data_IF_347821508896
#
_entry.id   IF_347821508896
#
_cell.length_a   1.000
_cell.length_b   1.000
_cell.length_c   1.000
_cell.angle_alpha   90.00
_cell.angle_beta   90.00
_cell.angle_gamma   90.00
#
_symmetry.space_group_name_H-M   'P 1'
#
loop_
_entity.id
_entity.type
_entity.pdbx_description
1 polymer ?
#
# COMPACT_ATOMS: atom_id res chain seq x y z
N UNK A 1 7.89 -2.50 -20.42
CA UNK A 1 7.68 -2.94 -19.06
C UNK A 1 6.45 -3.02 -18.70
N UNK A 2 5.48 -3.84 -17.93
CA UNK A 2 4.47 -3.13 -16.87
C UNK A 2 4.51 -2.28 -15.94
N UNK A 3 4.61 -1.07 -15.88
CA UNK A 3 5.09 -0.37 -14.61
C UNK A 3 3.88 -0.61 -13.55
N UNK A 4 4.78 -0.59 -12.37
CA UNK A 4 3.31 -1.07 -11.09
C UNK A 4 3.15 0.10 -10.39
N UNK A 5 1.87 0.44 -9.54
CA UNK A 5 1.68 1.74 -8.90
C UNK A 5 2.59 1.35 -7.77
N UNK A 6 3.70 2.61 -7.30
CA UNK A 6 4.63 2.38 -6.37
C UNK A 6 3.80 3.11 -5.01
N UNK A 7 2.86 3.84 -5.32
CA UNK A 7 2.06 4.40 -4.21
C UNK A 7 0.82 4.40 -4.55
N UNK A 8 0.02 4.29 -3.21
CA UNK A 8 -1.81 4.25 -3.38
C UNK A 8 -2.19 4.92 -2.24
N UNK A 9 -3.34 5.30 -2.22
CA UNK A 9 -4.08 5.52 -1.08
C UNK A 9 -4.47 4.22 -0.24
N UNK A 10 -5.20 5.02 1.22
CA UNK A 10 -5.55 3.81 1.70
C UNK A 10 -7.08 3.61 1.62
N UNK A 11 -7.45 1.90 1.78
CA UNK A 11 -8.02 1.08 1.03
C UNK A 11 -9.39 1.41 1.81
N UNK A 12 -10.29 2.11 1.76
CA UNK A 12 -11.51 2.47 2.21
C UNK A 12 -12.52 1.82 1.94
N UNK A 13 -13.52 1.55 2.51
CA UNK A 13 -15.02 1.02 1.14
C UNK A 13 -15.45 1.16 -0.40
N UNK A 14 -15.51 2.82 0.45
CA UNK A 14 -15.77 3.95 -0.93
C UNK A 14 -14.78 3.65 -2.01
N UNK A 15 -12.90 3.87 -1.76
CA UNK A 15 -12.00 4.22 -2.57
C UNK A 15 -11.99 3.20 -3.17
N UNK A 16 -12.04 1.19 -2.25
CA UNK A 16 -11.97 0.66 -3.05
C UNK A 16 -13.31 -0.28 -3.60
N UNK A 17 -14.91 0.66 -3.90
CA UNK A 17 -15.51 1.08 -4.77
C UNK A 17 -15.15 1.47 -6.17
N UNK A 18 -14.99 2.98 -5.81
CA UNK A 18 -14.61 3.77 -6.64
C UNK A 18 -13.25 2.67 -7.84
N UNK A 19 -12.13 2.28 -7.48
CA UNK A 19 -11.19 1.85 -7.85
C UNK A 19 -11.72 0.81 -8.93
N UNK A 20 -12.82 0.22 -8.27
CA UNK A 20 -12.80 -1.19 -8.85
C UNK A 20 -14.01 -1.21 -10.27
N UNK A 21 -14.73 0.29 -10.40
CA UNK A 21 -15.37 0.59 -11.32
C UNK A 21 -14.37 1.58 -12.26
N UNK A 22 -13.90 2.52 -11.72
CA UNK A 22 -12.49 3.47 -12.58
C UNK A 22 -11.60 2.13 -13.13
N UNK A 23 -11.28 0.70 -12.86
CA UNK A 23 -10.79 -0.28 -13.39
C UNK A 23 -11.42 -0.82 -14.83
N UNK A 24 -13.20 -0.80 -14.56
CA UNK A 24 -13.60 -1.63 -15.76
C UNK A 24 -13.79 -0.22 -16.73
N UNK A 25 -13.58 0.85 -16.60
CA UNK A 25 -13.31 1.80 -17.39
C UNK A 25 -12.39 2.41 -17.92
N UNK A 26 -11.22 1.44 -17.59
CA UNK A 26 -10.01 1.49 -18.03
C UNK A 26 -9.22 3.06 -17.64
N UNK A 27 -9.73 3.34 -16.89
CA UNK A 27 -9.18 5.20 -16.06
C UNK A 27 -7.98 4.49 -15.53
N UNK A 28 -6.86 5.50 -16.12
CA UNK A 28 -5.77 5.67 -14.71
C UNK A 28 -6.07 6.17 -13.49
N UNK A 29 -5.81 5.60 -12.54
CA UNK A 29 -6.42 5.99 -10.83
C UNK A 29 -5.34 6.11 -10.39
N UNK A 30 -3.69 6.83 -10.38
CA UNK A 30 -2.80 7.32 -9.72
C UNK A 30 -2.43 8.73 -10.98
N UNK A 31 -1.87 9.47 -10.13
CA UNK A 31 -1.04 10.74 -11.04
C UNK A 31 0.24 10.19 -10.93
N UNK A 32 0.95 10.42 -11.58
CA UNK A 32 2.63 11.07 -11.88
C UNK A 32 2.91 12.10 -11.20
N UNK A 33 3.96 12.40 -10.42
CA UNK A 33 4.58 13.17 -10.02
C UNK A 33 6.16 13.12 -10.50
N UNK A 34 6.53 14.32 -10.48
CA UNK A 34 8.05 14.60 -11.00
C UNK A 34 9.02 15.05 -9.63
N UNK A 35 8.46 15.44 -8.25
CA UNK A 35 8.99 16.03 -6.83
C UNK A 35 8.52 14.76 -6.27
N UNK A 36 9.14 14.40 -4.67
CA UNK A 36 8.98 13.68 -4.12
C UNK A 36 7.81 14.52 -3.60
N UNK A 37 6.38 13.28 -3.11
CA UNK A 37 5.25 13.95 -2.05
C UNK A 37 5.21 13.35 -1.40
N UNK A 38 4.21 13.58 -0.14
CA UNK A 38 3.59 12.99 0.54
C UNK A 38 2.58 12.09 0.56
N UNK A 39 2.53 10.72 0.55
CA UNK A 39 1.20 9.42 0.13
C UNK A 39 0.62 8.92 1.40
N UNK A 40 0.07 7.94 1.31
CA UNK A 40 -0.78 7.49 2.26
C UNK A 40 0.26 5.81 2.47
N UNK A 41 0.23 5.29 1.22
CA UNK A 41 1.63 4.28 1.98
C UNK A 41 2.04 3.69 0.10
N UNK A 42 3.58 3.27 0.29
CA UNK A 42 4.09 2.95 -0.38
C UNK A 42 3.98 1.57 -0.75
N UNK A 43 4.44 0.86 -1.99
CA UNK A 43 4.50 -0.59 -2.05
C UNK A 43 5.60 -1.54 -0.99
N UNK A 44 6.23 -1.96 -0.47
CA UNK A 44 6.77 -2.95 0.38
C UNK A 44 7.95 -3.75 -0.90
N UNK A 45 7.55 -3.83 -1.85
CA UNK A 45 8.49 -4.04 -3.51
C UNK A 45 10.14 -3.83 -3.30
N UNK A 46 9.61 -2.52 -2.54
CA UNK A 46 11.25 -1.09 -2.35
C UNK A 46 10.96 -0.12 -0.96
N UNK A 47 11.41 0.01 -0.14
CA UNK A 47 11.06 0.55 1.06
C UNK A 47 12.39 1.21 1.45
N UNK A 48 12.72 2.82 1.56
CA UNK A 48 13.81 2.79 2.41
C UNK A 48 13.58 3.88 3.42
N UNK A 49 14.05 3.43 4.77
CA UNK A 49 13.55 4.36 6.09
C UNK A 49 14.90 4.51 6.61
N UNK A 50 14.77 5.29 7.87
CA UNK A 50 15.83 5.28 8.59
C UNK A 50 15.72 3.76 10.06
N UNK A 51 16.41 3.83 10.75
CA UNK A 51 16.39 2.29 11.18
C UNK A 51 15.93 2.85 12.80
N UNK A 52 15.74 4.22 12.91
CA UNK A 52 14.94 4.48 14.13
C UNK A 52 13.50 4.93 13.79
N UNK A 53 13.10 5.22 12.59
CA UNK A 53 11.56 4.86 12.03
C UNK A 53 11.23 3.48 12.33
N UNK A 54 11.98 2.84 11.56
CA UNK A 54 11.66 1.14 11.55
C UNK A 54 11.42 0.47 12.81
N UNK A 55 12.30 0.73 13.96
CA UNK A 55 12.42 0.39 15.31
C UNK A 55 11.10 0.89 16.16
N UNK A 56 11.07 2.27 15.91
CA UNK A 56 9.18 3.07 16.55
C UNK A 56 8.19 2.15 15.86
N UNK A 57 7.96 1.65 15.02
CA UNK A 57 6.79 0.82 14.52
C UNK A 57 6.98 -0.33 15.06
N UNK A 58 8.17 -1.26 15.40
CA UNK A 58 8.52 -2.36 15.38
C UNK A 58 8.48 -3.16 14.21
N UNK A 59 8.85 -2.81 13.17
CA UNK A 59 9.01 -3.28 11.66
C UNK A 59 7.49 -3.73 11.12
N UNK A 60 7.74 -4.67 9.71
CA UNK A 60 6.31 -5.57 9.53
C UNK A 60 5.59 -6.27 10.90
N UNK A 61 4.12 -5.98 10.52
CA UNK A 61 3.61 -6.81 11.67
C UNK A 61 3.43 -8.40 11.20
N UNK A 62 3.92 -9.19 11.54
CA UNK A 62 4.00 -10.78 11.11
C UNK A 62 2.37 -11.20 11.53
N UNK A 63 1.26 -10.77 11.79
CA UNK A 63 0.59 -11.45 11.62
C UNK A 63 -0.20 -11.48 10.22
N UNK A 64 0.12 -10.29 9.44
CA UNK A 64 -0.03 -10.57 8.06
C UNK A 64 0.84 -11.70 7.31
N UNK A 65 0.05 -12.43 6.64
CA UNK A 65 0.94 -13.33 5.95
C UNK A 65 1.20 -12.99 4.11
N UNK A 66 0.21 -11.81 3.86
CA UNK A 66 0.72 -11.65 2.50
C UNK A 66 -0.41 -9.88 2.11
N UNK A 67 -0.22 -9.46 1.93
CA UNK A 67 -0.85 -7.97 1.62
C UNK A 67 -1.44 -7.27 3.25
N UNK A 68 -1.58 -5.99 2.89
CA UNK A 68 -1.93 -4.97 4.08
C UNK A 68 -0.66 -5.01 4.98
N UNK A 69 0.37 -5.67 5.01
CA UNK A 69 1.71 -5.60 5.95
C UNK A 69 2.62 -4.23 5.74
N UNK A 70 2.53 -3.58 3.84
CA UNK A 70 3.45 -2.77 3.80
C UNK A 70 2.46 -0.91 3.93
N UNK A 71 0.89 -1.54 3.88
CA UNK A 71 -0.35 -0.24 4.45
C UNK A 71 -0.53 -0.24 5.51
N UNK A 72 -0.20 -1.20 6.32
CA UNK A 72 -0.02 -1.03 7.58
C UNK A 72 0.94 -0.33 8.64
N UNK A 73 2.52 -0.91 7.71
CA UNK A 73 3.56 -0.05 8.23
C UNK A 73 3.48 1.42 7.96
N UNK A 74 3.32 2.00 6.82
CA UNK A 74 2.83 3.05 6.47
C UNK A 74 1.73 4.08 7.47
N UNK A 75 0.70 3.35 7.61
CA UNK A 75 0.18 3.62 8.52
C UNK A 75 0.38 4.23 10.19
N UNK A 76 1.27 3.11 11.07
CA UNK A 76 2.00 3.18 11.68
C UNK A 76 2.63 4.14 11.59
N UNK A 77 3.98 4.61 10.71
CA UNK A 77 4.62 5.95 10.22
C UNK A 77 4.15 6.88 10.43
N UNK A 78 3.09 7.01 9.70
CA UNK A 78 1.91 8.41 10.21
C UNK A 78 1.55 8.47 11.33
N UNK A 79 0.84 7.45 12.16
CA UNK A 79 0.63 7.86 13.58
C UNK A 79 1.52 8.22 14.52
N UNK A 80 3.00 7.76 14.40
CA UNK A 80 4.26 7.81 14.99
C UNK A 80 4.96 9.10 14.57
N UNK A 81 4.17 9.99 13.57
CA UNK A 81 4.57 11.49 13.10
C UNK A 81 6.40 11.23 12.16
N UNK A 82 5.95 10.05 11.70
CA UNK A 82 6.81 10.33 10.16
C UNK A 82 6.06 10.55 9.20
N UNK A 83 6.77 10.82 8.28
CA UNK A 83 6.10 10.91 6.50
C UNK A 83 6.01 10.02 5.84
N UNK A 84 5.16 9.57 5.32
CA UNK A 84 5.74 8.39 4.02
C UNK A 84 5.55 8.96 2.57
N UNK A 85 6.81 9.14 1.78
CA UNK A 85 7.13 9.91 0.68
C UNK A 85 7.75 9.03 -0.85
N UNK A 86 6.47 9.00 -1.36
CA UNK A 86 6.79 8.52 -2.77
C UNK A 86 7.87 9.39 -3.62
N UNK A 87 9.30 8.95 -4.01
CA UNK A 87 10.57 9.43 -4.65
C UNK A 87 10.27 9.33 -5.86
N UNK A 88 10.03 10.03 -7.36
CA UNK A 88 10.22 9.50 -8.36
C UNK A 88 11.47 9.55 -9.08
N UNK A 89 12.84 9.97 -8.97
CA UNK A 89 13.83 9.94 -9.18
C UNK A 89 14.54 8.15 -8.52
N UNK A 90 14.19 7.65 -7.68
CA UNK A 90 14.24 6.49 -7.39
C UNK A 90 13.77 5.15 -8.62
N UNK A 91 14.15 4.36 -9.57
CA UNK A 91 13.56 3.17 -10.20
C UNK A 91 14.22 2.04 -9.70
N UNK A 92 13.64 0.81 -9.60
CA UNK A 92 13.43 -0.48 -9.02
C UNK A 92 13.08 -1.55 -10.08
N UNK A 93 14.06 -1.58 -10.76
CA UNK A 93 13.38 -3.47 -11.21
C UNK A 93 13.44 -5.36 -10.56
N UNK A 94 12.13 -5.35 -10.31
CA UNK A 94 12.32 -6.52 -9.89
C UNK A 94 11.34 -7.74 -10.62
N UNK A 95 11.68 -8.79 -9.78
CA UNK A 95 11.15 -9.72 -10.67
C UNK A 95 9.63 -9.84 -9.75
N UNK A 96 8.44 -9.73 -10.92
CA UNK A 96 6.85 -9.69 -10.00
C UNK A 96 5.93 -10.24 -10.50
N UNK A 97 5.46 -11.22 -10.38
CA UNK A 97 4.36 -12.02 -10.83
C UNK A 97 3.22 -11.30 -9.99
N UNK A 98 1.90 -11.44 -11.78
CA UNK A 98 0.18 -10.69 -11.48
C UNK A 98 -0.19 -12.17 -11.11
N UNK A 99 -0.19 -13.25 -10.95
CA UNK A 99 -1.07 -14.64 -11.14
C UNK A 99 -1.68 -14.48 -9.75
N UNK A 100 -1.90 -13.92 -8.83
CA UNK A 100 -2.11 -14.14 -7.98
C UNK A 100 -3.90 -12.82 -8.10
N UNK A 101 -4.04 -12.74 -8.89
CA UNK A 101 -4.72 -11.93 -9.82
C UNK A 101 -6.56 -12.95 -9.85
N UNK A 102 -5.93 -13.86 -10.39
CA UNK A 102 -6.78 -15.23 -11.40
C UNK A 102 -6.85 -16.01 -10.27
N UNK A 103 -6.54 -16.20 -8.63
CA UNK A 103 -6.71 -17.09 -7.95
C UNK A 103 -7.58 -16.31 -6.75
N UNK A 104 -8.75 -17.55 -6.65
CA UNK A 104 -9.79 -17.18 -5.20
C UNK A 104 -9.05 -17.47 -4.33
N UNK A 105 -7.92 -18.16 -3.69
CA UNK A 105 -7.25 -18.15 -2.82
C UNK A 105 -6.70 -16.85 -2.27
N UNK A 106 -5.78 -16.41 -3.72
CA UNK A 106 -5.29 -15.27 -3.09
C UNK A 106 -6.55 -13.69 -2.71
N UNK A 107 -7.30 -14.20 -3.77
CA UNK A 107 -8.34 -12.97 -3.12
C UNK A 107 -9.03 -12.77 -1.96
N UNK A 108 -9.34 -14.67 -1.09
CA UNK A 108 -9.31 -14.72 0.45
C UNK A 108 -8.50 -14.66 1.29
N UNK A 109 -6.88 -14.12 1.09
CA UNK A 109 -6.09 -14.17 1.97
C UNK A 109 -6.27 -12.35 2.23
N UNK A 110 -6.20 -11.32 0.58
CA UNK A 110 -6.61 -10.19 0.49
C UNK A 110 -7.27 -9.73 1.29
N UNK A 111 -8.80 -10.39 1.24
CA UNK A 111 -9.45 -9.53 2.12
C UNK A 111 -9.83 -10.15 4.05
N UNK A 112 -9.13 -11.15 4.24
CA UNK A 112 -8.65 -10.99 5.25
C UNK A 112 -7.75 -10.47 6.06
N UNK A 113 -6.42 -9.78 5.40
CA UNK A 113 -5.78 -8.96 5.84
C UNK A 113 -6.35 -7.69 5.88
N UNK A 114 -7.30 -7.50 4.99
CA UNK A 114 -7.86 -6.18 4.81
C UNK A 114 -8.80 -6.02 5.62
N UNK A 115 -9.49 -7.54 6.24
CA UNK A 115 -10.06 -6.92 7.67
C UNK A 115 -9.50 -6.44 8.76
N UNK A 116 -8.23 -7.56 8.86
CA UNK A 116 -7.80 -7.14 10.08
C UNK A 116 -6.85 -5.61 10.10
N UNK A 117 -6.76 -5.01 9.10
CA UNK A 117 -6.44 -3.78 8.80
C UNK A 117 -7.33 -3.19 9.53
N UNK A 118 -8.86 -2.89 8.85
CA UNK A 118 -10.14 -1.96 9.54
C UNK A 118 -9.88 -2.27 10.57
N UNK A 119 -10.07 -3.09 11.05
CA UNK A 119 -10.38 -3.55 12.37
C UNK A 119 -9.35 -2.83 13.22
N UNK A 120 -8.15 -3.06 13.17
CA UNK A 120 -6.55 -1.95 13.47
C UNK A 120 -6.75 -0.50 13.61
N UNK A 121 -7.24 -0.34 12.03
CA UNK A 121 -7.29 1.53 11.92
C UNK A 121 -8.36 2.12 11.32
N UNK A 122 -10.16 1.07 11.63
CA UNK A 122 -11.22 1.81 11.39
C UNK A 122 -10.75 1.76 9.63
N UNK A 123 -12.04 2.04 8.93
CA UNK A 123 -12.45 2.57 7.93
C UNK A 123 -12.37 3.53 6.62
N UNK A 124 -11.96 4.44 7.81
CA UNK A 124 -12.14 6.00 7.05
C UNK A 124 -10.67 6.58 6.65
N UNK A 125 -9.40 5.80 6.39
CA UNK A 125 -8.41 5.88 6.15
C UNK A 125 -7.89 7.11 6.23
N UNK A 126 -8.13 7.87 7.28
CA UNK A 126 -8.15 9.55 7.62
C UNK A 126 -6.55 8.94 8.35
N UNK A 127 -5.51 10.01 7.91
CA UNK A 127 -3.61 10.30 8.37
C UNK A 127 -4.24 10.88 10.25
#
# INVERSE_FOLDING_TARGET
MPIQDSYRHFITPWRFLVRHLSRVRGQATLKKYDEPVEVDWVCGAFMMMSRTSYESTKGLDEGYFLYCEDMDLCNRMWLGGYKVVYYPMAEIEYEGTRSARHSWKYALIFFKSLLKYWRKFGITGDK
#
